data_IF_468415132706
#
_entry.id   IF_468415132706
#
_cell.length_a   1.000
_cell.length_b   1.000
_cell.length_c   1.000
_cell.angle_alpha   90.00
_cell.angle_beta   90.00
_cell.angle_gamma   90.00
#
_symmetry.space_group_name_H-M   'P 1'
#
loop_
_entity.id
_entity.type
_entity.pdbx_description
1 polymer ?
#
# COMPACT_ATOMS: atom_id res chain seq x y z
N UNK A 1 -59.84 54.85 13.95
CA UNK A 1 -59.04 54.05 14.77
C UNK A 1 -57.96 52.99 13.53
N UNK A 2 -57.03 53.27 13.44
CA UNK A 2 -56.54 52.05 12.58
C UNK A 2 -55.22 51.27 13.51
N UNK A 3 -55.50 49.71 14.08
CA UNK A 3 -54.94 48.92 14.40
C UNK A 3 -53.98 47.47 13.05
N UNK A 4 -52.88 48.53 13.74
CA UNK A 4 -51.68 48.23 13.14
C UNK A 4 -50.80 46.64 13.25
N UNK A 5 -51.51 45.87 12.79
CA UNK A 5 -50.47 44.68 12.62
C UNK A 5 -49.70 44.13 12.99
N UNK A 6 -48.30 44.43 13.58
CA UNK A 6 -47.30 44.21 13.80
C UNK A 6 -46.70 42.27 13.13
N UNK A 7 -46.73 41.81 11.88
CA UNK A 7 -46.33 40.92 11.66
C UNK A 7 -45.09 40.15 11.92
N UNK A 8 -44.57 39.31 13.20
CA UNK A 8 -43.32 38.78 13.71
C UNK A 8 -42.72 38.30 12.74
N UNK A 9 -41.37 38.16 11.51
CA UNK A 9 -41.44 37.23 10.84
C UNK A 9 -40.34 36.73 11.78
N UNK A 10 -40.47 35.56 12.21
CA UNK A 10 -39.39 34.09 12.71
C UNK A 10 -38.45 33.90 11.46
N UNK A 11 -37.25 33.93 11.69
CA UNK A 11 -36.26 33.56 10.85
C UNK A 11 -35.81 32.13 11.33
N UNK A 12 -36.29 30.96 10.80
CA UNK A 12 -35.61 30.06 11.46
C UNK A 12 -34.41 29.99 10.69
N UNK A 13 -33.23 29.97 11.82
CA UNK A 13 -31.48 29.69 11.26
C UNK A 13 -31.67 28.17 11.17
N UNK A 14 -31.91 26.97 10.09
CA UNK A 14 -31.33 26.15 10.14
C UNK A 14 -29.87 25.83 10.13
N UNK A 15 -29.38 26.16 11.45
CA UNK A 15 -27.99 25.38 11.48
C UNK A 15 -28.07 23.68 10.70
N UNK A 16 -27.23 24.07 9.64
CA UNK A 16 -26.40 22.74 8.87
C UNK A 16 -25.23 22.40 9.97
N UNK A 17 -25.61 21.36 10.65
CA UNK A 17 -25.24 20.58 11.58
C UNK A 17 -23.71 19.82 10.51
N UNK A 18 -22.99 20.35 10.11
CA UNK A 18 -21.77 19.56 9.61
C UNK A 18 -21.46 18.05 10.17
N UNK A 19 -21.67 16.79 9.65
CA UNK A 19 -21.37 15.56 10.08
C UNK A 19 -20.02 15.62 10.88
N UNK A 20 -19.81 15.49 12.41
CA UNK A 20 -18.41 15.29 12.93
C UNK A 20 -17.86 13.72 12.43
N UNK A 21 -17.80 13.37 11.26
CA UNK A 21 -17.26 12.18 10.44
C UNK A 21 -16.38 12.31 9.53
N UNK A 22 -15.63 11.27 9.31
CA UNK A 22 -14.91 11.22 8.11
C UNK A 22 -15.23 10.25 7.36
N UNK A 23 -15.16 9.81 6.02
CA UNK A 23 -15.73 8.74 5.27
C UNK A 23 -14.32 8.21 4.51
N UNK A 24 -14.29 6.76 4.75
CA UNK A 24 -12.98 6.25 4.10
C UNK A 24 -12.98 5.43 3.35
N UNK A 25 -12.67 5.13 2.06
CA UNK A 25 -12.87 4.02 0.88
C UNK A 25 -11.19 3.89 1.21
N UNK A 26 -10.89 2.56 1.87
CA UNK A 26 -9.56 1.44 1.77
C UNK A 26 -9.71 0.54 1.64
N UNK A 27 -8.00 0.14 1.04
CA UNK A 27 -8.17 -1.29 0.12
C UNK A 27 -7.29 -1.85 0.77
N UNK A 28 -6.58 -1.65 2.44
CA UNK A 28 -5.91 -1.80 3.40
C UNK A 28 -7.05 -3.18 4.25
N UNK A 29 -6.03 -3.86 5.38
CA UNK A 29 -7.05 -4.98 5.74
C UNK A 29 -6.18 -4.87 6.90
N UNK A 30 -5.65 -4.08 7.51
CA UNK A 30 -4.79 -4.76 8.69
C UNK A 30 -5.51 -4.33 9.70
N UNK A 31 -5.53 -5.53 10.96
CA UNK A 31 -5.99 -4.99 12.74
C UNK A 31 -5.40 -3.67 12.76
N UNK A 32 -4.37 -3.29 12.68
CA UNK A 32 -3.99 -2.06 13.12
C UNK A 32 -4.13 -1.13 12.71
N UNK A 33 -5.51 -1.13 12.05
CA UNK A 33 -5.89 0.30 11.05
C UNK A 33 -7.41 0.63 12.19
N UNK A 34 -7.83 -0.78 12.35
CA UNK A 34 -9.03 -0.50 13.58
C UNK A 34 -8.52 0.40 14.91
N UNK A 35 -7.42 0.19 15.24
CA UNK A 35 -6.87 0.36 16.07
C UNK A 35 -6.52 2.01 16.25
N UNK A 36 -6.00 2.46 14.79
CA UNK A 36 -5.97 3.61 14.43
C UNK A 36 -7.17 4.65 14.44
N UNK A 37 -8.32 3.94 13.66
CA UNK A 37 -9.21 4.85 13.51
C UNK A 37 -10.20 5.13 14.94
N UNK A 38 -9.78 3.80 15.97
CA UNK A 38 -10.51 3.87 17.44
C UNK A 38 -9.79 4.88 18.50
N UNK A 39 -8.27 4.89 18.01
CA UNK A 39 -7.64 6.18 18.47
C UNK A 39 -7.94 7.93 18.20
N UNK A 40 -8.02 7.81 17.19
CA UNK A 40 -8.29 8.83 16.48
C UNK A 40 -9.63 9.35 16.95
N UNK A 41 -10.94 8.36 16.76
CA UNK A 41 -11.92 8.95 17.55
C UNK A 41 -12.24 8.87 18.80
N UNK A 42 -11.61 8.33 19.92
CA UNK A 42 -11.12 8.81 21.11
C UNK A 42 -10.84 10.44 21.87
N UNK A 43 -9.62 10.27 20.37
CA UNK A 43 -9.20 11.81 20.75
C UNK A 43 -9.57 13.13 20.29
N UNK A 44 -10.60 12.63 18.94
CA UNK A 44 -11.32 13.56 18.98
C UNK A 44 -12.97 14.10 18.50
N UNK A 45 -13.54 12.97 18.96
CA UNK A 45 -14.80 13.00 18.89
C UNK A 45 -15.29 12.44 17.82
N UNK A 46 -14.49 12.41 16.56
CA UNK A 46 -15.21 12.58 15.00
C UNK A 46 -15.44 10.99 14.85
N UNK A 47 -16.52 10.74 14.13
CA UNK A 47 -16.80 9.50 13.91
C UNK A 47 -16.04 8.82 12.19
N UNK A 48 -15.61 7.73 12.27
CA UNK A 48 -14.95 7.06 11.64
C UNK A 48 -16.00 6.16 10.64
N UNK A 49 -16.22 6.51 8.77
CA UNK A 49 -17.25 5.77 8.40
C UNK A 49 -15.99 4.77 7.26
N UNK A 50 -16.05 3.40 7.38
CA UNK A 50 -15.05 2.77 6.67
C UNK A 50 -15.80 1.48 5.33
N UNK A 51 -15.34 2.19 4.40
CA UNK A 51 -15.28 1.20 3.28
C UNK A 51 -14.85 0.42 2.62
N UNK A 52 -14.56 -0.91 2.60
CA UNK A 52 -13.03 -1.71 2.35
C UNK A 52 -13.47 -2.13 1.27
N UNK A 53 -12.70 -2.60 0.43
CA UNK A 53 -12.44 -2.81 -0.79
C UNK A 53 -11.17 -3.13 -1.26
N UNK A 54 -11.37 -3.98 -2.72
CA UNK A 54 -10.23 -4.05 -3.58
C UNK A 54 -10.34 -2.22 -3.86
N UNK A 55 -8.82 -2.16 -4.35
CA UNK A 55 -8.40 -0.60 -4.96
C UNK A 55 -8.40 -0.42 -6.13
N UNK A 56 -8.76 -0.89 -7.21
CA UNK A 56 -9.08 -0.73 -8.40
C UNK A 56 -10.72 -1.01 -8.27
N UNK A 57 -11.55 -1.68 -7.55
CA UNK A 57 -13.17 -1.52 -7.59
C UNK A 57 -13.58 0.10 -6.84
N UNK A 58 -12.98 0.06 -5.72
CA UNK A 58 -13.15 1.44 -4.92
C UNK A 58 -12.90 2.46 -6.28
N UNK A 59 -11.76 2.71 -6.97
CA UNK A 59 -11.64 3.76 -8.02
C UNK A 59 -12.68 3.72 -9.13
N UNK A 60 -13.20 2.15 -8.97
CA UNK A 60 -14.70 2.52 -10.62
C UNK A 60 -15.60 2.56 -9.55
N UNK A 61 -15.57 2.59 -8.16
CA UNK A 61 -17.25 3.29 -7.24
C UNK A 61 -16.45 4.65 -7.48
N UNK A 62 -15.58 5.02 -7.21
CA UNK A 62 -15.41 6.58 -7.23
C UNK A 62 -15.57 7.11 -8.18
N UNK A 63 -15.58 6.60 -9.35
CA UNK A 63 -15.63 7.05 -10.68
C UNK A 63 -17.32 6.87 -11.05
N UNK A 64 -17.70 6.18 -10.75
CA UNK A 64 -19.10 6.12 -10.65
C UNK A 64 -20.23 6.84 -10.07
N UNK A 65 -19.90 7.76 -8.84
CA UNK A 65 -20.37 8.04 -7.54
C UNK A 65 -19.49 9.83 -7.93
N UNK A 66 -18.96 10.03 -9.08
CA UNK A 66 -18.57 11.25 -9.68
C UNK A 66 -18.39 12.53 -7.72
N UNK A 67 -19.09 13.79 -8.36
CA UNK A 67 -19.18 14.78 -7.18
C UNK A 67 -20.40 14.28 -5.87
N UNK A 68 -20.75 13.16 -6.15
CA UNK A 68 -22.05 12.89 -4.93
C UNK A 68 -21.24 11.39 -4.30
N UNK A 69 -20.33 11.18 -4.63
CA UNK A 69 -19.23 10.34 -3.69
C UNK A 69 -19.56 10.84 -2.18
N UNK A 70 -19.51 9.94 -1.41
CA UNK A 70 -19.53 10.05 0.42
C UNK A 70 -18.14 10.33 1.02
N UNK A 71 -17.15 9.74 0.15
CA UNK A 71 -15.97 9.11 0.34
C UNK A 71 -14.68 10.99 0.74
N UNK A 72 -14.24 10.93 1.67
CA UNK A 72 -13.50 12.03 1.89
C UNK A 72 -11.93 11.71 1.80
N UNK A 73 -12.01 10.52 2.53
CA UNK A 73 -10.25 10.06 2.20
C UNK A 73 -10.37 8.56 1.75
N UNK A 74 -9.28 8.52 0.42
CA UNK A 74 -9.23 7.58 -0.22
C UNK A 74 -7.52 7.05 0.11
N UNK A 75 -7.70 5.95 1.08
CA UNK A 75 -6.57 5.52 2.01
C UNK A 75 -6.49 3.77 1.25
N UNK A 76 -5.05 3.68 0.47
CA UNK A 76 -4.76 2.63 -0.03
C UNK A 76 -3.27 1.56 0.24
N UNK A 77 -3.05 0.58 -0.35
CA UNK A 77 -1.41 -0.07 -0.62
C UNK A 77 -1.22 0.12 -1.52
N UNK A 78 0.56 0.43 -1.73
CA UNK A 78 0.77 0.36 -3.27
C UNK A 78 0.94 2.19 -3.75
N UNK A 79 2.01 2.83 -3.95
CA UNK A 79 2.52 4.12 -4.71
C UNK A 79 1.53 3.85 -6.53
N UNK A 80 1.50 3.07 -6.40
CA UNK A 80 1.05 2.96 -7.84
C UNK A 80 -0.57 2.99 -7.74
N UNK A 81 -1.21 2.65 -6.87
CA UNK A 81 -2.86 3.19 -6.66
C UNK A 81 -3.23 4.52 -6.46
N UNK A 82 -2.22 4.91 -5.67
CA UNK A 82 -1.98 6.21 -5.26
C UNK A 82 -1.92 7.35 -6.55
N UNK A 83 -0.95 7.08 -7.47
CA UNK A 83 -0.88 7.79 -8.58
C UNK A 83 -1.93 7.25 -9.72
N UNK A 84 -2.80 6.37 -9.48
CA UNK A 84 -3.88 5.86 -10.78
C UNK A 84 -5.10 6.95 -10.43
N UNK A 85 -4.88 7.48 -8.88
CA UNK A 85 -5.92 8.06 -8.15
C UNK A 85 -5.79 9.22 -8.35
N UNK A 86 -4.67 9.85 -8.50
CA UNK A 86 -4.18 11.20 -8.39
C UNK A 86 -4.43 11.36 -10.31
N UNK A 87 -3.48 10.59 -10.99
CA UNK A 87 -3.18 10.43 -12.56
C UNK A 87 -5.02 11.31 -13.07
N UNK A 88 -5.70 10.63 -13.01
CA UNK A 88 -7.75 10.83 -12.90
C UNK A 88 -7.75 12.06 -12.01
N UNK A 89 -7.03 12.70 -11.10
CA UNK A 89 -7.33 14.43 -10.78
C UNK A 89 -8.45 14.11 -9.40
N UNK A 90 -8.37 12.83 -9.08
CA UNK A 90 -9.79 12.97 -7.56
C UNK A 90 -9.13 13.48 -6.49
N UNK A 91 -7.80 13.62 -6.06
CA UNK A 91 -7.35 14.27 -4.95
C UNK A 91 -6.89 15.56 -4.99
N UNK A 92 -6.97 16.00 -4.05
CA UNK A 92 -6.95 17.73 -3.69
C UNK A 92 -5.43 17.75 -2.72
N UNK A 93 -4.75 18.86 -2.43
CA UNK A 93 -3.96 19.28 -1.73
C UNK A 93 -4.16 18.65 -0.14
N UNK A 94 -3.74 17.93 0.27
CA UNK A 94 -3.70 18.10 2.40
C UNK A 94 -2.75 19.45 2.31
N UNK A 95 -3.63 19.92 3.64
CA UNK A 95 -3.42 21.29 3.93
C UNK A 95 -3.01 21.36 5.49
N UNK A 96 -2.93 19.86 6.40
CA UNK A 96 -2.30 20.06 7.49
C UNK A 96 -0.66 19.92 7.36
N UNK A 97 -0.41 21.35 8.69
CA UNK A 97 0.80 21.38 8.41
C UNK A 97 1.53 20.21 9.49
N UNK A 98 0.95 19.59 10.23
CA UNK A 98 1.61 18.41 11.02
C UNK A 98 1.66 17.15 10.27
N UNK A 99 1.16 16.96 9.50
CA UNK A 99 1.01 15.73 8.67
C UNK A 99 2.43 16.19 7.82
N UNK A 100 2.28 17.47 6.98
CA UNK A 100 3.56 17.34 5.95
C UNK A 100 4.52 18.17 6.32
N UNK A 101 4.85 18.09 8.09
CA UNK A 101 6.32 18.36 8.43
C UNK A 101 6.88 16.81 9.28
N UNK A 102 6.15 15.83 9.61
CA UNK A 102 6.23 15.18 9.45
C UNK A 102 6.78 14.02 8.34
N UNK A 103 5.82 14.03 7.40
CA UNK A 103 6.09 12.98 6.13
C UNK A 103 7.32 13.37 4.87
N UNK A 104 8.28 13.18 4.86
CA UNK A 104 9.43 13.41 3.97
C UNK A 104 8.77 13.97 2.69
N UNK A 105 9.19 14.75 1.62
CA UNK A 105 8.86 14.79 0.28
C UNK A 105 8.68 13.99 -0.49
N UNK A 106 9.67 13.15 -0.38
CA UNK A 106 9.67 11.95 -1.30
C UNK A 106 9.12 10.72 -1.02
N UNK A 107 8.10 11.22 -0.19
CA UNK A 107 7.17 10.51 0.79
C UNK A 107 6.00 10.72 0.61
N UNK A 108 5.62 11.80 -0.17
CA UNK A 108 4.24 12.93 -0.98
C UNK A 108 4.11 12.95 -2.13
N UNK A 109 2.69 12.95 -2.72
CA UNK A 109 2.67 13.09 -4.06
C UNK A 109 2.67 14.37 -4.40
N UNK A 110 2.95 14.97 -5.90
CA UNK A 110 3.34 16.01 -6.18
C UNK A 110 1.88 16.97 -5.76
N UNK A 111 2.44 18.42 -5.32
CA UNK A 111 1.71 19.52 -4.92
C UNK A 111 0.97 19.02 -2.73
N UNK A 112 1.23 17.82 -2.73
CA UNK A 112 0.78 17.22 -1.56
C UNK A 112 -0.13 16.55 -1.91
N UNK A 113 -0.73 16.18 -2.60
CA UNK A 113 -2.57 15.52 -3.28
C UNK A 113 -2.50 14.16 -2.50
N UNK A 114 -1.51 13.40 -1.80
CA UNK A 114 -1.09 12.31 -0.98
C UNK A 114 0.06 12.26 0.09
N UNK A 115 0.02 11.22 1.37
CA UNK A 115 0.94 11.04 1.90
C UNK A 115 1.20 9.92 2.23
N UNK A 116 2.62 9.45 2.54
CA UNK A 116 2.62 7.94 2.92
C UNK A 116 2.72 7.93 4.33
N UNK A 117 1.82 7.04 4.65
CA UNK A 117 2.06 6.82 5.98
C UNK A 117 2.78 5.19 6.94
N UNK A 118 2.71 4.51 5.97
CA UNK A 118 3.67 3.07 6.13
C UNK A 118 4.77 2.26 5.07
N UNK A 119 5.92 2.49 5.03
CA UNK A 119 7.08 1.62 4.39
C UNK A 119 6.75 0.34 3.91
N UNK A 120 7.16 -0.34 3.03
CA UNK A 120 7.65 -2.05 2.98
C UNK A 120 8.71 -2.18 2.34
N UNK A 121 9.68 -3.03 1.88
CA UNK A 121 10.64 -3.71 1.21
C UNK A 121 9.87 -4.67 0.87
N UNK A 122 10.13 -5.23 -0.60
CA UNK A 122 10.16 -6.01 -1.51
C UNK A 122 11.56 -6.41 -1.37
N UNK A 123 11.49 -7.71 -0.97
CA UNK A 123 12.78 -8.51 -0.32
C UNK A 123 12.92 -9.86 -0.51
N UNK A 124 14.08 -10.12 -0.78
CA UNK A 124 14.54 -11.88 -1.31
C UNK A 124 14.01 -12.75 0.26
N UNK A 125 13.39 -13.60 0.25
CA UNK A 125 13.89 -14.36 1.31
C UNK A 125 14.05 -15.95 0.95
N UNK A 126 15.13 -16.80 1.50
CA UNK A 126 15.74 -17.56 1.37
C UNK A 126 16.09 -18.90 2.31
N UNK A 127 16.03 -20.00 2.05
CA UNK A 127 16.25 -21.16 2.91
C UNK A 127 18.24 -21.25 2.96
N UNK A 128 18.38 -20.82 4.63
CA UNK A 128 19.91 -20.83 5.05
C UNK A 128 20.73 -21.96 5.04
N UNK A 129 19.90 -23.45 4.47
CA UNK A 129 20.46 -24.68 4.45
C UNK A 129 20.70 -25.07 2.69
N UNK A 130 19.98 -24.14 1.87
CA UNK A 130 20.23 -24.23 0.20
C UNK A 130 21.04 -23.45 -0.12
N UNK A 131 21.04 -22.06 0.52
CA UNK A 131 21.66 -21.02 0.22
C UNK A 131 22.75 -20.25 0.97
N UNK A 132 23.96 -20.12 0.67
CA UNK A 132 25.12 -19.55 1.55
C UNK A 132 24.56 -18.24 1.91
N UNK A 133 25.08 -17.65 2.67
CA UNK A 133 25.41 -16.32 2.96
C UNK A 133 26.30 -15.46 1.74
N UNK A 134 26.78 -16.14 1.31
CA UNK A 134 28.44 -16.04 0.53
C UNK A 134 28.01 -15.63 -1.09
N UNK A 135 26.95 -16.64 -1.21
CA UNK A 135 26.07 -16.83 -2.51
C UNK A 135 25.42 -15.04 -2.87
N UNK A 136 24.47 -14.77 -1.43
CA UNK A 136 23.22 -13.99 -1.67
C UNK A 136 24.43 -12.11 -1.41
N UNK A 137 25.06 -11.84 -0.51
CA UNK A 137 25.39 -11.14 -0.02
C UNK A 137 25.53 -10.03 -1.15
N UNK A 138 25.80 -10.18 -2.06
CA UNK A 138 25.67 -8.86 -3.14
C UNK A 138 24.91 -9.22 -3.75
N UNK A 139 23.82 -9.79 -3.67
CA UNK A 139 22.61 -10.21 -4.69
C UNK A 139 21.89 -8.72 -5.17
N UNK A 140 21.45 -8.80 -6.32
CA UNK A 140 20.27 -7.71 -6.71
C UNK A 140 19.56 -8.23 -7.50
N UNK A 141 18.20 -7.93 -7.58
CA UNK A 141 16.79 -7.97 -8.30
C UNK A 141 17.42 -8.46 -9.63
N UNK A 142 18.52 -7.58 -10.53
CA UNK A 142 19.61 -8.05 -11.58
C UNK A 142 19.56 -9.39 -11.84
N UNK A 143 20.27 -9.71 -10.73
CA UNK A 143 20.85 -11.22 -10.80
C UNK A 143 20.26 -12.33 -10.67
N UNK A 144 18.72 -12.17 -10.24
CA UNK A 144 17.86 -13.16 -10.19
C UNK A 144 17.47 -13.34 -11.96
N UNK A 145 17.58 -12.75 -12.71
CA UNK A 145 17.70 -13.15 -14.50
C UNK A 145 18.96 -14.37 -14.83
N UNK A 146 20.17 -14.25 -13.67
CA UNK A 146 20.99 -15.06 -13.95
C UNK A 146 21.09 -16.33 -14.18
N UNK A 147 21.20 -17.62 -14.98
CA UNK A 147 21.15 -18.90 -15.10
C UNK A 147 21.57 -19.80 -13.91
N UNK A 148 22.44 -19.17 -12.75
CA UNK A 148 23.23 -20.18 -11.83
C UNK A 148 21.36 -19.96 -10.54
N UNK A 149 20.29 -18.97 -10.65
CA UNK A 149 19.15 -19.12 -10.55
C UNK A 149 18.25 -20.28 -11.24
N UNK A 150 18.52 -20.93 -11.77
CA UNK A 150 17.83 -21.68 -12.98
C UNK A 150 16.66 -22.97 -12.30
N UNK A 151 15.84 -22.60 -11.73
CA UNK A 151 14.75 -23.46 -11.10
C UNK A 151 14.87 -23.31 -10.20
N UNK A 152 15.27 -21.94 -9.50
CA UNK A 152 15.27 -21.68 -8.12
C UNK A 152 14.84 -20.62 -7.37
N UNK A 153 13.71 -19.92 -7.90
CA UNK A 153 12.86 -18.67 -7.89
C UNK A 153 11.17 -19.22 -7.91
N UNK A 154 10.73 -18.64 -6.42
CA UNK A 154 9.39 -18.83 -6.60
C UNK A 154 8.88 -17.16 -6.18
N UNK A 155 7.53 -17.32 -7.06
CA UNK A 155 7.06 -15.68 -6.93
C UNK A 155 5.40 -15.79 -7.02
N UNK A 156 5.09 -14.61 -6.86
CA UNK A 156 3.35 -14.47 -7.16
C UNK A 156 3.30 -14.07 -8.48
N UNK A 157 1.99 -14.48 -8.85
CA UNK A 157 1.97 -13.82 -10.41
C UNK A 157 2.12 -11.93 -10.16
N UNK A 158 2.03 -11.86 -11.87
CA UNK A 158 2.50 -10.63 -12.25
C UNK A 158 1.00 -9.49 -12.32
N UNK A 159 0.08 -10.32 -12.11
CA UNK A 159 -1.20 -9.38 -12.31
C UNK A 159 -1.26 -8.65 -10.67
N UNK A 160 -0.26 -8.94 -9.88
CA UNK A 160 -0.52 -8.22 -8.63
C UNK A 160 0.48 -6.85 -8.58
N UNK A 161 -0.43 -6.02 -8.26
CA UNK A 161 0.68 -4.75 -7.84
C UNK A 161 1.89 -5.06 -7.27
N UNK A 162 2.46 -5.20 -6.34
CA UNK A 162 3.65 -5.49 -5.70
C UNK A 162 4.57 -5.33 -6.45
N UNK A 163 4.18 -7.11 -7.80
CA UNK A 163 5.25 -7.50 -8.60
C UNK A 163 5.57 -6.08 -9.82
N UNK A 164 4.31 -5.73 -10.10
CA UNK A 164 4.10 -4.33 -11.03
C UNK A 164 4.86 -3.24 -10.70
N UNK A 165 5.03 -2.76 -9.42
CA UNK A 165 5.41 -1.80 -8.65
C UNK A 165 7.31 -2.31 -8.70
N UNK A 166 7.63 -3.42 -8.73
CA UNK A 166 8.85 -4.20 -9.02
C UNK A 166 9.52 -3.77 -10.18
N UNK A 167 8.48 -4.40 -10.99
CA UNK A 167 9.18 -4.05 -12.60
C UNK A 167 9.06 -2.18 -13.19
N UNK A 168 7.92 -1.47 -12.49
CA UNK A 168 7.91 -0.45 -12.78
C UNK A 168 9.51 0.76 -12.37
N UNK A 169 9.83 -0.16 -10.79
CA UNK A 169 11.08 0.40 -10.85
C UNK A 169 12.09 0.56 -11.30
N UNK A 170 12.17 -1.06 -11.70
CA UNK A 170 12.97 -1.71 -12.73
C UNK A 170 13.28 -0.71 -14.04
N UNK A 171 12.42 -0.60 -14.59
CA UNK A 171 12.00 0.37 -15.91
C UNK A 171 12.26 1.36 -15.33
N UNK A 172 12.46 2.07 -14.49
CA UNK A 172 12.97 3.38 -14.35
C UNK A 172 14.26 3.81 -14.09
N UNK A 173 14.68 2.58 -13.87
CA UNK A 173 16.18 2.66 -13.56
C UNK A 173 16.80 2.13 -14.78
N UNK A 174 16.37 1.36 -15.59
CA UNK A 174 17.33 0.73 -16.48
C UNK A 174 16.65 0.72 -17.69
N UNK A 175 15.45 1.28 -18.36
CA UNK A 175 14.63 1.62 -19.51
C UNK A 175 13.56 -0.19 -19.43
N UNK A 176 12.38 0.21 -20.50
CA UNK A 176 11.80 -0.72 -21.12
C UNK A 176 12.57 -2.42 -21.68
N UNK A 177 13.29 -1.91 -22.12
CA UNK A 177 14.34 -3.22 -23.21
C UNK A 177 14.96 -3.89 -22.24
N UNK A 178 15.71 -3.29 -21.37
CA UNK A 178 16.64 -3.93 -20.21
C UNK A 178 16.21 -4.20 -19.75
N UNK A 179 14.88 -4.38 -18.72
CA UNK A 179 13.63 -4.71 -18.03
C UNK A 179 12.47 -6.03 -18.66
N UNK A 180 12.54 -5.99 -19.87
CA UNK A 180 12.02 -7.06 -20.90
C UNK A 180 12.77 -8.06 -20.66
N UNK A 181 14.21 -7.89 -21.13
CA UNK A 181 15.30 -9.00 -20.81
C UNK A 181 15.26 -9.38 -19.41
N UNK A 182 15.17 -8.61 -18.33
CA UNK A 182 15.21 -9.23 -16.94
C UNK A 182 14.33 -10.11 -16.77
N UNK A 183 13.09 -9.66 -17.31
CA UNK A 183 11.76 -10.62 -17.10
C UNK A 183 11.84 -11.96 -17.63
N UNK A 184 12.02 -11.79 -18.91
CA UNK A 184 12.26 -12.78 -19.37
C UNK A 184 13.42 -14.15 -18.98
N UNK A 185 14.56 -13.62 -18.42
CA UNK A 185 15.62 -14.14 -17.65
C UNK A 185 15.21 -15.01 -15.74
N UNK A 186 14.28 -13.70 -15.25
CA UNK A 186 13.27 -14.52 -14.18
C UNK A 186 12.64 -15.16 -14.30
N UNK A 187 12.05 -15.01 -15.40
CA UNK A 187 10.65 -16.35 -15.90
C UNK A 187 11.29 -17.50 -15.91
N UNK A 188 12.57 -17.51 -16.77
CA UNK A 188 13.01 -19.07 -17.02
C UNK A 188 13.27 -19.27 -15.84
N UNK A 189 13.76 -18.88 -14.77
CA UNK A 189 14.53 -19.28 -13.69
C UNK A 189 13.19 -19.37 -12.52
N UNK A 190 12.24 -19.74 -13.11
CA UNK A 190 10.96 -20.23 -12.10
C UNK A 190 11.02 -21.74 -11.95
N UNK A 191 10.86 -22.19 -10.54
CA UNK A 191 10.53 -23.46 -10.21
C UNK A 191 9.41 -24.11 -10.32
N UNK A 192 7.98 -23.17 -10.43
CA UNK A 192 7.06 -23.51 -10.93
C UNK A 192 6.24 -22.12 -11.42
N UNK A 193 5.42 -22.22 -12.02
CA UNK A 193 4.49 -21.37 -12.35
C UNK A 193 3.91 -20.40 -10.98
N UNK A 194 3.62 -18.92 -11.57
CA UNK A 194 3.50 -17.86 -10.84
C UNK A 194 2.06 -18.15 -10.05
N UNK A 195 1.83 -18.51 -8.44
CA UNK A 195 0.54 -19.11 -7.59
C UNK A 195 0.49 -18.32 -6.44
N UNK A 196 -0.89 -18.25 -5.56
CA UNK A 196 -0.61 -17.71 -4.62
C UNK A 196 0.10 -16.79 -3.75
N UNK A 197 0.01 -16.12 -2.77
CA UNK A 197 0.46 -15.24 -2.29
C UNK A 197 1.94 -15.15 -1.86
N UNK A 198 2.30 -13.41 -1.27
CA UNK A 198 3.58 -13.80 -1.01
C UNK A 198 4.13 -14.72 0.59
N UNK A 199 2.97 -15.11 1.17
CA UNK A 199 3.00 -15.72 2.43
C UNK A 199 3.62 -17.38 1.67
N UNK A 200 2.33 -17.62 0.74
CA UNK A 200 2.60 -19.17 -0.03
C UNK A 200 3.94 -19.01 -0.60
N UNK A 201 4.90 -18.04 -0.92
CA UNK A 201 6.21 -18.48 -1.62
C UNK A 201 7.23 -18.36 -0.49
N UNK A 202 6.71 -17.50 0.72
CA UNK A 202 7.87 -18.02 2.09
C UNK A 202 7.64 -19.20 2.04
N UNK A 203 6.66 -19.79 2.69
CA UNK A 203 6.38 -21.62 2.83
C UNK A 203 7.14 -22.54 1.48
N UNK A 204 7.20 -21.95 0.75
CA UNK A 204 7.74 -22.70 -0.83
C UNK A 204 8.94 -22.71 -0.37
N UNK A 205 9.86 -21.85 -0.36
CA UNK A 205 11.42 -22.02 0.21
C UNK A 205 11.52 -22.69 1.23
N UNK A 206 10.72 -22.10 2.56
CA UNK A 206 10.70 -23.37 3.68
C UNK A 206 10.52 -24.12 3.72
N UNK A 207 10.02 -25.47 2.47
CA UNK A 207 9.60 -26.42 2.33
C UNK A 207 10.18 -27.08 1.40
N UNK A 208 11.34 -26.14 0.73
CA UNK A 208 12.55 -26.97 -0.10
C UNK A 208 11.80 -26.88 -1.45
N UNK A 209 10.99 -26.52 -1.71
CA UNK A 209 10.26 -26.00 -3.76
C UNK A 209 11.21 -25.20 -4.49
N UNK A 210 11.93 -24.45 -4.01
CA UNK A 210 12.94 -23.26 -4.18
C UNK A 210 13.69 -22.68 -3.11
N UNK A 211 14.28 -21.88 -3.44
CA UNK A 211 15.74 -21.56 -2.88
C UNK A 211 15.61 -20.04 -2.33
N UNK A 212 14.66 -19.38 -3.48
CA UNK A 212 14.59 -17.63 -3.90
C UNK A 212 13.23 -17.69 -3.53
N UNK A 213 12.40 -16.63 -3.23
CA UNK A 213 11.35 -15.85 -3.04
C UNK A 213 11.50 -14.29 -2.43
N UNK A 214 10.85 -13.96 -3.52
CA UNK A 214 10.48 -12.40 -3.74
C UNK A 214 9.13 -11.79 -3.26
N UNK A 215 9.23 -11.51 -1.70
CA UNK A 215 7.99 -11.10 -1.24
C UNK A 215 8.39 -9.78 0.02
N UNK A 216 7.11 -9.15 0.22
CA UNK A 216 6.94 -7.85 1.12
C UNK A 216 7.51 -8.35 2.42
N UNK A 217 8.29 -7.68 3.12
CA UNK A 217 9.38 -7.75 4.11
C UNK A 217 8.17 -8.21 5.98
N UNK A 218 7.02 -6.87 5.42
CA UNK A 218 5.97 -7.52 6.96
C UNK A 218 5.51 -8.48 6.98
N UNK A 219 5.58 -9.30 5.97
CA UNK A 219 5.03 -11.28 6.17
C UNK A 219 5.43 -12.02 7.11
N UNK A 220 7.07 -11.48 6.77
CA UNK A 220 7.51 -12.26 7.72
C UNK A 220 7.79 -12.15 9.10
N UNK A 221 7.40 -10.77 9.31
CA UNK A 221 7.06 -10.53 10.81
C UNK A 221 5.61 -10.67 11.57
N UNK A 222 4.37 -10.93 10.38
CA UNK A 222 3.66 -11.94 10.53
C UNK A 222 3.47 -12.96 10.83
N UNK A 223 4.03 -13.66 10.18
CA UNK A 223 4.28 -15.34 9.86
C UNK A 223 5.11 -15.44 11.60
N UNK A 224 5.97 -14.85 11.57
CA UNK A 224 6.88 -14.80 13.08
C UNK A 224 6.15 -14.34 14.20
N UNK A 225 5.22 -13.93 14.19
CA UNK A 225 4.04 -13.57 15.87
C UNK A 225 3.55 -14.97 16.23
N UNK A 226 3.44 -15.58 14.95
CA UNK A 226 2.26 -16.68 14.98
C UNK A 226 0.77 -16.36 14.69
N UNK A 227 0.45 -14.82 14.30
CA UNK A 227 -0.87 -14.57 14.10
C UNK A 227 -1.44 -15.08 12.63
N UNK A 228 -0.50 -15.61 12.08
CA UNK A 228 -1.26 -16.62 10.88
C UNK A 228 -1.00 -18.01 10.73
N UNK A 229 -1.00 -18.81 11.83
CA UNK A 229 -1.18 -19.93 12.35
C UNK A 229 0.54 -20.52 12.69
N UNK A 230 0.38 -21.79 13.14
CA UNK A 230 1.76 -22.24 13.65
C UNK A 230 2.23 -22.99 12.86
N UNK A 231 1.63 -23.35 11.20
CA UNK A 231 2.44 -24.11 10.38
C UNK A 231 3.35 -22.83 9.61
N UNK A 232 2.98 -21.45 9.44
CA UNK A 232 3.39 -20.45 8.97
C UNK A 232 4.82 -19.81 9.45
N UNK A 233 4.23 -20.19 10.93
CA UNK A 233 5.10 -19.34 11.64
C UNK A 233 6.42 -20.84 12.00
N UNK A 234 6.44 -21.86 11.83
CA UNK A 234 7.24 -23.09 11.45
C UNK A 234 8.48 -22.57 10.54
N UNK A 235 7.32 -22.09 9.55
CA UNK A 235 8.09 -21.77 8.03
C UNK A 235 9.07 -20.91 7.53
N UNK A 236 8.31 -19.55 8.50
CA UNK A 236 9.00 -18.52 8.76
C UNK A 236 10.58 -18.47 9.67
N UNK A 237 10.60 -19.69 10.62
CA UNK A 237 11.20 -19.69 11.13
C UNK A 237 13.05 -20.14 10.66
N UNK A 238 12.83 -21.19 9.07
CA UNK A 238 13.15 -21.91 8.58
C UNK A 238 14.00 -21.36 7.46
N UNK A 239 13.69 -19.93 7.56
CA UNK A 239 13.86 -18.69 6.66
C UNK A 239 14.71 -17.72 7.04
N UNK A 240 15.45 -16.85 5.88
CA UNK A 240 15.96 -15.66 6.29
C UNK A 240 15.58 -14.32 5.48
N UNK A 241 15.57 -13.56 5.72
CA UNK A 241 15.27 -12.33 4.82
C UNK A 241 16.25 -11.65 4.70
N UNK A 242 16.51 -10.94 3.00
CA UNK A 242 17.93 -10.31 2.51
C UNK A 242 16.87 -8.96 1.81
N UNK A 243 17.72 -8.35 1.85
CA UNK A 243 17.65 -6.81 1.45
C UNK A 243 18.48 -6.98 0.13
N UNK A 244 18.18 -6.69 -1.51
CA UNK A 244 19.38 -7.12 -2.48
C UNK A 244 19.73 -5.26 -2.14
N UNK A 245 20.51 -5.43 -3.66
CA UNK A 245 20.45 -4.31 -4.15
C UNK A 245 21.62 -2.50 -3.12
N UNK A 246 22.01 -3.52 -1.83
CA UNK A 246 22.72 -2.53 -0.81
C UNK A 246 23.89 -2.18 -1.15
N UNK A 247 24.64 -2.25 -2.51
CA UNK A 247 25.56 -1.68 -2.92
C UNK A 247 25.53 -0.43 -3.92
N UNK A 248 24.31 -0.42 -4.14
CA UNK A 248 23.69 0.20 -5.44
C UNK A 248 22.75 1.23 -4.69
N UNK A 249 21.68 1.12 -5.31
CA UNK A 249 19.94 2.02 -5.35
C UNK A 249 19.50 1.47 -3.99
N UNK A 250 19.50 0.39 -3.22
CA UNK A 250 18.84 -0.05 -2.34
C UNK A 250 17.67 -1.24 -3.02
N UNK A 251 16.61 -1.76 -1.41
CA UNK A 251 15.62 -2.50 -1.80
C UNK A 251 15.01 -1.07 -2.41
N UNK A 252 13.99 -2.39 -2.59
CA UNK A 252 12.56 -1.37 -3.61
C UNK A 252 11.72 -1.21 -2.42
N UNK A 253 11.29 -0.13 -1.88
CA UNK A 253 10.75 0.64 -0.89
C UNK A 253 9.32 0.86 -2.06
N UNK A 254 8.24 0.66 -1.03
CA UNK A 254 6.78 1.13 -1.47
C UNK A 254 6.23 1.13 -0.47
N UNK A 255 4.96 2.16 -0.59
CA UNK A 255 4.28 2.46 0.54
C UNK A 255 2.94 2.16 0.96
N UNK A 256 1.97 2.14 1.94
CA UNK A 256 1.21 2.51 1.91
C UNK A 256 0.74 4.10 2.28
N UNK A 257 -0.39 4.78 1.42
CA UNK A 257 -0.41 6.10 1.71
C UNK A 257 -2.16 6.58 1.88
N UNK A 258 -2.38 7.72 1.94
CA UNK A 258 -3.73 8.15 1.94
C UNK A 258 -3.63 10.04 1.38
N UNK A 259 -4.60 10.17 0.56
CA UNK A 259 -4.91 11.04 0.23
C UNK A 259 -6.70 11.62 0.08
N UNK A 260 -6.77 12.87 0.51
CA UNK A 260 -7.88 13.75 0.64
C UNK A 260 -8.27 13.67 -0.85
N UNK A 261 -9.67 13.67 -1.46
CA UNK A 261 -10.66 13.40 -2.03
C UNK A 261 -11.01 14.94 -2.60
N UNK A 262 -11.37 15.47 -3.76
CA UNK A 262 -11.22 16.40 -4.31
C UNK A 262 -12.56 17.29 -4.20
N UNK A 263 -13.98 16.25 -3.89
CA UNK A 263 -15.03 16.32 -3.10
C UNK A 263 -15.40 15.75 -1.99
N UNK A 264 -14.51 15.79 -1.64
CA UNK A 264 -14.98 15.66 -0.06
C UNK A 264 -15.64 16.93 1.18
N UNK A 265 -17.03 15.98 1.61
CA UNK A 265 -17.51 16.74 2.57
C UNK A 265 -16.80 17.75 3.63
N UNK A 266 -16.02 16.62 3.76
CA UNK A 266 -15.43 16.76 5.48
C UNK A 266 -14.00 16.95 5.37
N UNK A 267 -13.59 18.22 4.87
CA UNK A 267 -12.17 18.36 4.27
C UNK A 267 -11.36 18.52 5.75
N UNK A 268 -11.66 19.56 6.43
CA UNK A 268 -11.10 19.66 7.60
C UNK A 268 -11.22 18.51 8.75
N UNK A 269 -12.08 17.70 8.32
CA UNK A 269 -11.78 16.57 10.01
C UNK A 269 -10.84 15.42 9.08
N UNK A 270 -10.84 15.32 7.66
CA UNK A 270 -9.82 14.52 6.74
C UNK A 270 -8.55 14.81 6.96
N UNK A 271 -8.41 16.71 7.14
CA UNK A 271 -6.86 16.79 7.28
C UNK A 271 -6.51 16.62 8.57
N UNK A 272 -7.26 16.41 10.03
CA UNK A 272 -7.03 15.97 11.16
C UNK A 272 -6.71 14.77 11.17
N UNK A 273 -7.52 13.82 10.50
CA UNK A 273 -7.25 12.54 10.48
C UNK A 273 -5.54 11.81 9.40
#
# INVERSE_FOLDING_TARGET
MFKSTLSLILVVASSFSVANEVNIYTSRHYDSDDQLYEDFRKETGIKINVISGNGSALLERLKSEGANSPADVFFTVDAGNLWKIQKEGYFQSISSSKALSIVPKNLRGPNDEWIAIAKRARVIFYNPDNVSSEEIKDLRYENLADKEWSNRIVIRSSNNIYNQSLVASLISTHGIEKTELWAKGLVSNFARKPQGNDRSQIMAVANGMADLAIANSYYYGYMLSGKAGEDQQKSAQKVKMFFPNQKDRGVHINISGLGILKNAKNVDNANRF
#
